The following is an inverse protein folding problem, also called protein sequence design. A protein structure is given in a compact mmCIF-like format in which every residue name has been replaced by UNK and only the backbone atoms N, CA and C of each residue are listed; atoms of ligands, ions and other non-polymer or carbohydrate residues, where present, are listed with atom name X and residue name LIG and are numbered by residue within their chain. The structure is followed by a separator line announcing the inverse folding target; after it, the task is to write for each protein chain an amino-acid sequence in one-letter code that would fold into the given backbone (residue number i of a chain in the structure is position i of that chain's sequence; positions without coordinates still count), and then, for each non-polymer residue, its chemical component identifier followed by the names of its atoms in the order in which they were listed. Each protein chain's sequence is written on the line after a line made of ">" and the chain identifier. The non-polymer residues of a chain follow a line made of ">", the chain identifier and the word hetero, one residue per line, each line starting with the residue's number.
data_IF_019892497058
#
_entry.id   IF_019892497058
#
_cell.length_a   1.000
_cell.length_b   1.000
_cell.length_c   1.000
_cell.angle_alpha   90.00
_cell.angle_beta   90.00
_cell.angle_gamma   90.00
#
_symmetry.space_group_name_H-M   'P 1'
#
loop_
_entity.id
_entity.type
_entity.pdbx_description
1 polymer ?
#
# COMPACT_ATOMS: atom_id res chain seq x y z
N UNK A 1 7.66 -26.77 18.23
CA UNK A 1 5.92 -26.25 17.76
C UNK A 1 6.36 -25.61 15.85
N UNK A 2 5.87 -26.71 15.15
CA UNK A 2 5.78 -25.87 14.02
C UNK A 2 4.99 -24.59 13.75
N UNK A 3 5.26 -23.74 13.02
CA UNK A 3 4.92 -22.52 12.66
C UNK A 3 4.11 -23.06 11.53
N UNK A 4 2.62 -23.00 11.72
CA UNK A 4 1.47 -23.24 10.90
C UNK A 4 1.63 -22.04 9.62
N UNK A 5 1.92 -22.34 8.85
CA UNK A 5 1.66 -21.02 7.69
C UNK A 5 0.77 -21.18 7.20
N UNK A 6 0.03 -20.04 7.84
CA UNK A 6 -0.85 -19.12 7.73
C UNK A 6 -1.12 -19.58 5.97
N UNK A 7 -2.02 -20.44 5.78
CA UNK A 7 -2.46 -20.58 4.30
C UNK A 7 -3.07 -19.19 3.88
N UNK A 8 -2.17 -18.45 3.13
CA UNK A 8 -3.49 -16.92 2.96
C UNK A 8 -3.69 -16.95 1.63
N UNK A 9 -5.07 -17.71 1.89
CA UNK A 9 -6.23 -17.58 0.64
C UNK A 9 -5.77 -16.70 -0.06
N UNK A 10 -6.10 -16.64 -1.18
CA UNK A 10 -6.10 -15.71 -2.49
C UNK A 10 -7.40 -14.55 -1.81
N UNK A 11 -6.93 -13.41 -2.15
CA UNK A 11 -7.76 -12.27 -1.86
C UNK A 11 -8.76 -12.04 -2.44
N UNK A 12 -8.59 -12.68 -3.87
CA UNK A 12 -9.62 -12.82 -4.43
C UNK A 12 -10.58 -13.69 -4.14
N UNK A 13 -12.15 -13.52 -4.47
CA UNK A 13 -12.87 -15.04 -4.61
C UNK A 13 -12.73 -15.37 -6.69
N UNK A 14 -12.28 -16.55 -6.63
CA UNK A 14 -12.04 -17.23 -7.76
C UNK A 14 -13.79 -17.55 -8.57
N UNK A 15 -14.16 -17.25 -9.87
CA UNK A 15 -15.50 -17.99 -10.17
C UNK A 15 -15.40 -19.14 -10.08
N UNK A 16 -14.54 -19.71 -10.51
CA UNK A 16 -14.14 -21.45 -10.82
C UNK A 16 -14.28 -22.26 -9.30
N UNK A 17 -14.11 -21.54 -8.31
CA UNK A 17 -14.20 -21.52 -6.94
C UNK A 17 -15.25 -21.49 -6.15
N UNK A 18 -16.39 -20.57 -6.84
CA UNK A 18 -17.81 -20.06 -6.07
C UNK A 18 -18.54 -21.09 -5.77
N UNK A 19 -18.60 -21.49 -4.25
CA UNK A 19 -19.62 -22.37 -3.94
C UNK A 19 -20.53 -22.05 -2.61
N UNK A 20 -21.84 -22.32 -2.73
CA UNK A 20 -23.08 -21.84 -1.49
C UNK A 20 -22.84 -20.73 -1.28
N UNK A 21 -22.65 -20.09 -0.46
CA UNK A 21 -22.80 -19.04 0.37
C UNK A 21 -22.26 -17.53 -0.28
N UNK A 22 -20.76 -17.93 -1.19
CA UNK A 22 -20.78 -17.24 -2.08
C UNK A 22 -21.20 -16.86 -3.16
N UNK A 23 -21.90 -17.76 -3.53
CA UNK A 23 -22.58 -17.87 -5.51
C UNK A 23 -23.24 -16.40 -5.44
N UNK A 24 -24.01 -15.90 -4.08
CA UNK A 24 -24.55 -14.40 -4.28
C UNK A 24 -23.57 -13.54 -4.00
N UNK A 25 -22.23 -13.24 -3.95
CA UNK A 25 -21.66 -12.20 -3.55
C UNK A 25 -21.79 -11.67 -5.20
N UNK A 26 -21.93 -10.13 -5.03
CA UNK A 26 -21.81 -9.63 -6.08
C UNK A 26 -20.51 -8.30 -6.08
N UNK A 27 -20.05 -7.53 -7.40
CA UNK A 27 -19.39 -6.30 -7.56
C UNK A 27 -20.48 -5.06 -6.70
N UNK A 28 -20.48 -4.13 -5.60
CA UNK A 28 -21.13 -3.35 -5.01
C UNK A 28 -21.07 -1.93 -6.38
N UNK A 29 -20.29 -2.11 -7.42
CA UNK A 29 -20.00 -0.79 -8.18
C UNK A 29 -20.41 -1.16 -9.62
N UNK A 30 -20.65 -2.63 -10.29
CA UNK A 30 -21.41 -2.89 -10.80
C UNK A 30 -22.02 -3.73 -11.26
N UNK A 31 -22.67 -4.79 -10.42
CA UNK A 31 -23.52 -5.48 -10.43
C UNK A 31 -23.16 -6.77 -10.37
N UNK A 32 -21.71 -7.05 -11.25
CA UNK A 32 -21.72 -8.20 -11.51
C UNK A 32 -21.03 -9.45 -10.21
N UNK A 33 -21.89 -10.88 -10.85
CA UNK A 33 -21.81 -11.74 -9.40
C UNK A 33 -19.99 -12.61 -9.06
N UNK A 34 -20.30 -13.19 -8.31
CA UNK A 34 -18.30 -13.87 -8.00
C UNK A 34 -18.53 -15.17 -9.28
N UNK A 35 -19.42 -15.03 -9.79
CA UNK A 35 -19.69 -16.48 -10.81
C UNK A 35 -19.59 -16.05 -12.09
N UNK A 36 -19.39 -14.99 -12.09
CA UNK A 36 -18.95 -14.25 -13.63
C UNK A 36 -17.44 -13.48 -13.38
N UNK A 37 -17.24 -12.78 -12.48
CA UNK A 37 -16.09 -12.18 -12.00
C UNK A 37 -14.80 -12.10 -10.94
N UNK A 38 -13.91 -12.35 -10.89
CA UNK A 38 -13.38 -12.07 -9.42
C UNK A 38 -14.08 -11.26 -8.62
N UNK A 39 -14.24 -11.57 -7.07
CA UNK A 39 -14.44 -10.61 -6.04
C UNK A 39 -13.20 -10.51 -5.61
N UNK A 40 -13.05 -9.19 -5.16
CA UNK A 40 -12.32 -8.55 -4.32
C UNK A 40 -12.60 -9.19 -2.56
N UNK A 41 -12.52 -9.63 -1.66
CA UNK A 41 -13.18 -9.99 -0.47
C UNK A 41 -13.78 -9.31 0.33
N UNK A 42 -12.84 -8.44 0.53
CA UNK A 42 -13.16 -7.38 2.07
C UNK A 42 -14.24 -6.35 1.01
N UNK A 43 -13.53 -6.08 -0.17
CA UNK A 43 -14.34 -4.79 -0.82
C UNK A 43 -15.44 -5.07 -1.41
N UNK A 44 -16.03 -6.23 -1.44
CA UNK A 44 -16.79 -6.76 -2.80
C UNK A 44 -16.92 -6.04 -3.86
N UNK A 45 -15.22 -5.62 -4.88
CA UNK A 45 -15.14 -4.89 -5.72
C UNK A 45 -14.74 -6.03 -6.98
N UNK A 46 -15.09 -6.09 -8.08
CA UNK A 46 -14.41 -7.26 -9.09
C UNK A 46 -13.27 -6.81 -9.64
N UNK A 47 -12.37 -7.30 -10.29
CA UNK A 47 -11.30 -6.95 -10.85
C UNK A 47 -11.37 -5.96 -11.84
N UNK A 48 -12.42 -5.68 -12.70
CA UNK A 48 -12.80 -4.50 -13.78
C UNK A 48 -12.59 -3.38 -13.03
N UNK A 49 -13.20 -3.51 -11.82
CA UNK A 49 -13.61 -1.85 -11.25
C UNK A 49 -12.03 -2.01 -10.51
N UNK A 50 -11.53 -2.70 -9.90
CA UNK A 50 -10.41 -2.33 -9.20
C UNK A 50 -8.92 -1.61 -10.03
N UNK A 51 -9.29 -2.43 -11.18
CA UNK A 51 -8.47 -2.15 -11.98
C UNK A 51 -8.70 -0.65 -12.56
N UNK A 52 -9.53 -0.32 -12.77
CA UNK A 52 -10.30 0.57 -13.41
C UNK A 52 -9.83 2.18 -12.26
N UNK A 53 -10.12 2.12 -10.59
CA UNK A 53 -9.42 2.61 -9.51
C UNK A 53 -8.46 2.94 -9.31
N UNK A 54 -8.10 1.90 -9.82
CA UNK A 54 -6.24 1.65 -9.36
C UNK A 54 -5.58 2.78 -10.52
N UNK A 55 -6.55 2.88 -11.69
CA UNK A 55 -5.84 3.87 -12.72
C UNK A 55 -6.05 5.45 -12.50
N UNK A 56 -7.55 5.53 -11.94
CA UNK A 56 -8.33 6.97 -11.44
C UNK A 56 -7.19 7.80 -10.76
N UNK A 57 -6.57 6.56 -9.12
CA UNK A 57 -6.10 7.39 -8.25
C UNK A 57 -6.94 8.12 -7.50
N UNK A 58 -8.12 8.46 -7.53
CA UNK A 58 -9.53 9.62 -7.03
C UNK A 58 -8.78 9.88 -5.60
N UNK A 59 -8.80 8.78 -5.27
CA UNK A 59 -8.54 8.78 -3.24
C UNK A 59 -9.86 8.42 -2.53
N UNK A 60 -10.91 8.60 -3.51
CA UNK A 60 -11.88 7.81 -2.73
C UNK A 60 -12.09 6.00 -2.43
N UNK A 61 -11.46 5.55 -2.85
CA UNK A 61 -11.64 4.04 -3.17
C UNK A 61 -9.95 3.88 -3.50
N UNK A 62 -9.26 4.22 -4.12
CA UNK A 62 -8.11 4.00 -4.57
C UNK A 62 -6.87 4.82 -3.85
N UNK A 63 -5.81 4.85 -3.61
CA UNK A 63 -4.67 5.23 -3.18
C UNK A 63 -4.25 6.49 -3.99
N UNK A 64 -4.31 7.82 -4.03
CA UNK A 64 -3.95 8.88 -5.01
C UNK A 64 -2.14 8.78 -5.28
N UNK A 65 -1.62 8.14 -4.51
CA UNK A 65 -0.16 7.78 -4.46
C UNK A 65 -0.01 6.96 -5.57
N UNK A 66 -0.07 5.52 -5.20
CA UNK A 66 0.14 3.81 -5.18
C UNK A 66 -1.31 3.37 -6.15
N UNK A 67 -2.77 4.16 -6.38
CA UNK A 67 -3.44 3.55 -7.12
C UNK A 67 -3.89 2.09 -6.40
N UNK A 68 -3.58 1.77 -4.86
CA UNK A 68 -4.18 0.72 -4.22
C UNK A 68 -5.06 0.89 -3.81
N UNK A 69 -6.51 -0.10 -4.43
CA UNK A 69 -7.53 -0.36 -3.84
C UNK A 69 -7.69 -0.39 -2.42
N UNK A 70 -8.17 0.69 -1.48
CA UNK A 70 -7.94 0.24 0.14
C UNK A 70 -9.19 1.18 0.62
N UNK A 71 -10.32 1.65 0.41
CA UNK A 71 -11.08 2.51 0.47
C UNK A 71 -11.73 2.48 2.27
N UNK A 72 -11.13 2.43 2.90
CA UNK A 72 -11.09 2.29 4.17
C UNK A 72 -10.13 3.12 4.79
N UNK A 73 -8.93 2.55 4.26
CA UNK A 73 -7.42 3.51 4.42
C UNK A 73 -7.61 4.97 4.06
N UNK A 74 -8.05 5.42 2.53
CA UNK A 74 -7.70 6.32 2.02
C UNK A 74 -8.87 7.87 2.89
N UNK A 75 -10.04 7.12 2.88
CA UNK A 75 -11.08 7.97 3.79
C UNK A 75 -10.23 8.16 4.98
N UNK A 76 -9.78 7.18 5.85
CA UNK A 76 -8.74 7.58 7.23
C UNK A 76 -7.86 8.54 6.60
N UNK A 77 -7.10 8.56 5.45
CA UNK A 77 -6.05 9.24 5.18
C UNK A 77 -5.72 10.35 4.04
N UNK A 78 -6.74 11.08 4.35
CA UNK A 78 -7.14 12.24 2.96
C UNK A 78 -7.17 11.79 1.73
N UNK A 79 -7.29 10.30 1.46
CA UNK A 79 -7.18 9.37 -0.15
C UNK A 79 -5.56 9.14 -0.05
N UNK A 80 -5.38 8.46 0.81
CA UNK A 80 -3.75 7.74 0.77
C UNK A 80 -3.90 6.47 1.23
N UNK A 81 -3.16 5.90 1.11
CA UNK A 81 -3.29 4.38 1.84
C UNK A 81 -2.31 4.67 3.08
N UNK A 82 -1.95 3.46 3.94
CA UNK A 82 -0.90 3.51 4.81
C UNK A 82 0.25 2.93 4.45
N UNK A 83 0.36 3.05 3.21
CA UNK A 83 1.85 2.50 2.44
C UNK A 83 2.52 3.66 1.96
N UNK A 84 1.40 5.04 1.43
CA UNK A 84 2.36 6.27 1.29
C UNK A 84 1.65 7.51 2.36
N UNK A 85 1.70 7.30 3.30
CA UNK A 85 1.69 8.54 4.17
C UNK A 85 2.86 8.27 5.19
N UNK A 86 3.39 9.34 5.66
CA UNK A 86 4.25 9.26 7.02
C UNK A 86 3.86 8.56 8.45
N UNK A 87 4.30 7.91 8.92
CA UNK A 87 4.41 7.03 10.19
C UNK A 87 4.21 8.39 11.20
N UNK A 88 5.19 9.03 10.99
CA UNK A 88 4.99 10.15 12.31
C UNK A 88 4.25 10.95 11.89
N UNK A 89 4.32 12.01 10.47
CA UNK A 89 3.68 13.22 10.73
C UNK A 89 2.37 12.99 9.96
N UNK A 90 1.96 11.96 9.00
CA UNK A 90 0.70 11.69 8.70
C UNK A 90 0.51 12.40 7.46
N UNK A 91 1.91 12.87 7.03
CA UNK A 91 1.65 13.35 5.36
C UNK A 91 1.95 12.52 4.65
N UNK A 92 1.17 12.72 3.21
CA UNK A 92 1.43 12.43 1.78
C UNK A 92 2.80 11.84 1.26
N UNK A 93 3.46 11.27 1.53
CA UNK A 93 4.70 11.02 0.34
C UNK A 93 4.98 9.78 0.02
N UNK A 94 4.23 9.42 -1.07
CA UNK A 94 4.30 7.94 -1.69
C UNK A 94 5.30 7.92 -2.24
N UNK A 95 6.13 8.75 -3.07
CA UNK A 95 7.93 8.11 -2.96
C UNK A 95 8.69 8.16 -2.47
N UNK A 96 9.05 8.88 -1.26
CA UNK A 96 10.00 8.20 0.02
C UNK A 96 9.68 7.70 0.94
N UNK A 97 8.01 7.61 1.44
CA UNK A 97 7.37 6.69 2.36
C UNK A 97 7.46 5.32 1.59
N UNK A 98 7.88 4.79 0.38
CA UNK A 98 7.50 3.59 -0.25
C UNK A 98 9.35 3.11 -0.37
N UNK A 99 9.96 3.79 0.04
CA UNK A 99 11.58 3.37 -0.26
C UNK A 99 12.00 3.09 1.42
N UNK A 100 11.82 4.15 1.92
CA UNK A 100 11.79 4.65 3.73
C UNK A 100 11.36 4.45 4.45
N UNK A 101 10.08 4.73 4.67
CA UNK A 101 8.99 4.07 5.69
C UNK A 101 8.46 5.55 6.16
N UNK A 102 8.87 7.13 5.71
CA UNK A 102 8.59 8.27 6.12
C UNK A 102 9.01 9.20 4.75
N UNK A 103 8.20 10.08 5.45
CA UNK A 103 8.24 11.44 4.26
C UNK A 103 9.75 11.69 4.51
N UNK A 104 10.17 12.66 3.61
CA UNK A 104 11.01 13.18 3.37
C UNK A 104 11.80 14.55 4.53
N UNK A 105 10.71 14.71 4.87
CA UNK A 105 10.64 15.88 6.44
C UNK A 105 11.31 14.96 7.45
N UNK A 106 10.52 13.49 7.65
CA UNK A 106 10.81 13.54 9.25
C UNK A 106 11.80 12.52 8.97
N UNK A 107 12.20 12.07 7.74
CA UNK A 107 13.53 11.22 7.66
C UNK A 107 14.55 12.04 7.63
N UNK A 108 14.66 13.63 6.91
CA UNK A 108 15.80 14.10 7.63
C UNK A 108 15.62 14.44 8.94
N UNK A 109 14.94 14.90 9.61
CA UNK A 109 15.04 15.26 11.32
C UNK A 109 15.42 14.23 12.01
N UNK A 110 14.99 12.86 11.77
CA UNK A 110 15.27 11.77 12.21
C UNK A 110 16.98 11.51 12.28
N UNK A 111 17.56 11.88 11.56
CA UNK A 111 19.01 12.20 11.26
C UNK A 111 20.13 10.79 11.15
N UNK A 112 19.20 9.59 11.28
CA UNK A 112 20.08 7.86 11.55
C UNK A 112 19.98 7.13 10.52
N UNK A 113 19.29 7.49 9.13
CA UNK A 113 19.62 6.63 8.01
C UNK A 113 19.63 7.64 6.52
N UNK A 114 20.61 6.96 5.87
CA UNK A 114 21.46 7.40 4.94
C UNK A 114 20.09 7.67 3.35
N UNK A 115 20.18 9.04 3.16
CA UNK A 115 19.03 9.87 2.55
C UNK A 115 19.16 9.01 0.96
N UNK A 116 20.03 8.61 0.69
CA UNK A 116 20.06 8.15 -0.73
C UNK A 116 20.28 6.49 -0.98
N UNK A 117 20.67 5.77 0.62
CA UNK A 117 20.18 3.78 0.02
C UNK A 117 19.24 3.61 1.32
N UNK A 118 18.57 4.90 2.21
CA UNK A 118 17.80 4.43 3.29
C UNK A 118 18.85 3.27 4.72
N UNK A 119 20.31 2.96 4.02
CA UNK A 119 20.84 2.53 5.21
C UNK A 119 21.15 3.24 6.96
N UNK A 120 20.81 2.28 7.70
CA UNK A 120 20.92 3.17 9.12
C UNK A 120 22.14 3.54 9.40
N UNK A 121 22.77 4.55 9.98
CA UNK A 121 24.28 4.91 9.59
C UNK A 121 24.34 6.68 10.58
N UNK A 122 23.87 6.44 11.49
CA UNK A 122 23.80 7.64 12.36
C UNK A 122 24.66 8.65 12.66
N UNK A 123 25.84 7.64 12.44
CA UNK A 123 27.06 8.49 12.94
C UNK A 123 27.63 8.91 11.95
N UNK A 124 27.46 8.21 10.65
CA UNK A 124 27.99 8.53 9.10
C UNK A 124 26.91 9.90 8.49
N UNK A 125 25.57 10.09 8.91
CA UNK A 125 24.85 10.55 8.33
C UNK A 125 25.24 12.19 9.12
N UNK A 126 25.31 12.02 9.97
CA UNK A 126 25.56 13.65 10.73
C UNK A 126 26.76 13.91 10.14
N UNK A 127 27.72 13.11 10.36
CA UNK A 127 29.15 13.74 9.69
C UNK A 127 29.23 13.81 7.90
N UNK A 128 28.58 13.15 7.16
CA UNK A 128 28.25 13.29 5.55
C UNK A 128 26.91 13.95 4.94
N UNK A 129 26.75 15.09 5.78
CA UNK A 129 25.54 15.45 5.82
C UNK A 129 24.28 14.64 5.07
N UNK A 130 23.97 13.66 6.08
CA UNK A 130 22.56 12.76 5.63
C UNK A 130 22.85 11.71 4.83
N UNK A 131 24.24 11.19 4.62
CA UNK A 131 24.74 10.17 3.72
C UNK A 131 25.55 9.20 4.91
N UNK A 132 26.00 8.16 4.16
CA UNK A 132 26.82 6.84 4.59
C UNK A 132 27.49 7.23 4.05
N UNK A 133 28.88 6.61 4.26
CA UNK A 133 30.30 6.45 3.74
C UNK A 133 30.39 5.92 1.78
N UNK A 134 29.47 5.42 2.00
CA UNK A 134 29.12 4.21 0.34
C UNK A 134 28.82 5.14 -0.34
N UNK A 135 27.92 6.25 -0.27
CA UNK A 135 26.76 6.93 -0.81
C UNK A 135 27.77 8.73 -0.62
N UNK A 136 28.23 8.26 0.15
CA UNK A 136 28.91 10.27 -0.11
C UNK A 136 30.28 10.20 -0.68
N UNK A 137 30.86 9.33 -0.86
CA UNK A 137 32.02 8.71 -1.88
C UNK A 137 31.45 8.38 -3.55
N UNK A 138 30.22 8.15 -4.10
CA UNK A 138 29.61 7.40 -4.76
C UNK A 138 29.26 8.62 -6.02
#
# INVERSE_FOLDING_TARGET
>A
MAKQQKRRGSKWLDPNKVDGRHEDRYCHRCGKTATQVRILKHENLCEDCVEELRQKKEGDYACKGCGKVAPQQVKENDGYCKDCICKICGEPDPKFVHKHGFCEDCFELMGTNCRKCGKEARAQVQLNDGLCDDCANS
#
